data_IF_022147211212
#
_entry.id   IF_022147211212
#
_cell.length_a   1.000
_cell.length_b   1.000
_cell.length_c   1.000
_cell.angle_alpha   90.00
_cell.angle_beta   90.00
_cell.angle_gamma   90.00
#
_symmetry.space_group_name_H-M   'P 1'
#
loop_
_entity.id
_entity.type
_entity.pdbx_description
1 polymer ?
#
# COMPACT_ATOMS: atom_id res chain seq x y z
N UNK A 1 13.57 5.11 -11.28
CA UNK A 1 11.76 5.28 -11.35
C UNK A 1 11.84 6.93 -10.92
N UNK A 2 10.59 7.43 -12.13
CA UNK A 2 10.26 8.76 -11.50
C UNK A 2 9.00 8.83 -10.48
N UNK A 3 9.15 8.40 -9.67
CA UNK A 3 7.62 9.47 -8.44
C UNK A 3 8.02 10.28 -7.87
N UNK A 4 6.95 10.64 -7.41
CA UNK A 4 6.87 11.90 -6.21
C UNK A 4 6.05 11.48 -5.35
N UNK A 5 6.94 11.81 -4.06
CA UNK A 5 6.69 11.98 -2.83
C UNK A 5 6.47 13.03 -2.58
N UNK A 6 4.55 12.96 -2.06
CA UNK A 6 4.24 14.31 -1.69
C UNK A 6 3.55 14.14 0.15
N UNK A 7 4.05 14.99 1.06
CA UNK A 7 3.73 14.35 2.11
C UNK A 7 2.13 15.13 2.22
N UNK A 8 1.05 14.54 2.81
CA UNK A 8 -0.18 14.71 3.20
C UNK A 8 -0.47 14.97 4.67
N UNK A 9 0.12 14.97 5.84
CA UNK A 9 0.28 14.93 7.30
C UNK A 9 1.62 14.57 7.84
N UNK A 10 2.04 15.01 8.76
CA UNK A 10 2.95 14.63 9.89
C UNK A 10 3.61 13.40 9.70
N UNK A 11 2.77 12.01 9.26
CA UNK A 11 2.88 10.52 9.54
C UNK A 11 2.62 10.27 7.85
N UNK A 12 2.13 10.55 6.98
CA UNK A 12 1.66 9.97 5.63
C UNK A 12 2.00 10.76 4.72
N UNK A 13 2.39 10.10 3.42
CA UNK A 13 2.49 10.58 2.78
C UNK A 13 1.74 9.89 1.33
N UNK A 14 1.68 10.56 0.24
CA UNK A 14 0.98 9.85 -1.44
C UNK A 14 1.90 10.09 -2.35
N UNK A 15 2.74 8.70 -2.47
CA UNK A 15 3.79 8.29 -4.16
C UNK A 15 2.77 8.02 -5.08
N UNK A 16 3.36 9.08 -5.81
CA UNK A 16 2.74 9.26 -7.39
C UNK A 16 3.48 8.85 -8.51
N UNK A 17 3.68 7.65 -9.05
CA UNK A 17 4.40 7.34 -9.94
C UNK A 17 3.35 6.66 -11.36
N UNK A 18 4.06 6.24 -12.61
CA UNK A 18 3.58 5.37 -13.67
C UNK A 18 3.90 4.16 -13.51
N UNK A 19 5.41 3.95 -12.79
CA UNK A 19 5.90 2.39 -12.56
C UNK A 19 5.23 1.67 -11.76
N UNK A 20 5.83 0.66 -11.37
CA UNK A 20 5.47 -0.88 -10.40
C UNK A 20 6.62 -0.13 -9.75
N UNK A 21 6.65 -0.13 -8.08
CA UNK A 21 7.45 0.32 -7.48
C UNK A 21 7.14 -0.71 -6.32
N UNK A 22 6.32 -1.47 -6.57
CA UNK A 22 6.35 -2.60 -5.99
C UNK A 22 6.23 -4.12 -6.37
N UNK A 23 7.27 -5.07 -6.67
CA UNK A 23 7.03 -5.80 -7.10
C UNK A 23 7.88 -7.19 -6.29
N UNK A 24 8.22 -7.01 -5.13
CA UNK A 24 8.99 -7.98 -4.42
C UNK A 24 8.84 -7.68 -2.92
N UNK A 25 9.21 -8.31 -2.11
CA UNK A 25 9.84 -7.64 -0.47
C UNK A 25 10.72 -6.57 -0.32
N UNK A 26 11.90 -6.86 -1.35
CA UNK A 26 13.20 -5.87 -1.66
C UNK A 26 12.63 -4.33 -1.82
N UNK A 27 12.17 -4.40 -2.88
CA UNK A 27 11.20 -3.39 -3.14
C UNK A 27 10.15 -2.10 -2.66
N UNK A 28 9.68 -3.76 -1.27
CA UNK A 28 8.61 -2.80 -0.96
C UNK A 28 9.45 -2.13 0.31
N UNK A 29 10.35 -2.52 1.18
CA UNK A 29 11.33 -2.54 1.79
C UNK A 29 12.20 -1.10 1.55
N UNK A 30 12.62 -1.02 0.59
CA UNK A 30 13.80 0.51 -0.24
C UNK A 30 12.51 1.34 -0.09
N UNK A 31 11.30 1.17 -0.26
CA UNK A 31 9.93 2.34 -0.54
C UNK A 31 10.14 2.68 0.90
N UNK A 32 9.86 1.98 1.53
CA UNK A 32 9.95 2.15 3.05
C UNK A 32 10.45 2.94 3.73
N UNK A 33 11.78 2.95 3.20
CA UNK A 33 13.12 3.52 3.83
C UNK A 33 13.43 4.34 3.29
N UNK A 34 12.93 4.87 2.19
CA UNK A 34 12.90 5.94 1.19
C UNK A 34 11.85 7.35 2.02
N UNK A 35 10.55 6.64 2.06
CA UNK A 35 9.86 7.15 2.85
C UNK A 35 10.08 8.06 4.24
N UNK A 36 10.81 6.82 4.87
CA UNK A 36 10.99 7.48 6.24
C UNK A 36 12.12 8.28 6.35
N UNK A 37 13.48 8.05 5.52
CA UNK A 37 14.36 8.44 5.45
C UNK A 37 14.04 10.51 4.86
N UNK A 38 13.56 10.74 3.91
CA UNK A 38 13.42 11.67 3.40
C UNK A 38 12.09 12.83 3.88
N UNK A 39 10.95 11.85 4.06
CA UNK A 39 9.83 12.53 5.02
C UNK A 39 9.46 12.83 6.05
N UNK A 40 10.44 11.59 7.12
CA UNK A 40 10.06 11.10 8.47
C UNK A 40 8.83 10.77 8.68
N UNK A 41 7.96 9.27 7.98
CA UNK A 41 6.65 9.60 7.98
C UNK A 41 6.59 7.80 7.72
N UNK A 42 5.81 7.16 8.63
CA UNK A 42 5.60 5.46 8.42
C UNK A 42 4.46 4.73 7.58
N UNK A 43 3.53 5.93 6.96
CA UNK A 43 2.28 6.00 6.58
C UNK A 43 2.12 6.07 4.87
N UNK A 44 2.11 5.17 4.33
CA UNK A 44 2.18 5.23 2.56
C UNK A 44 0.78 5.46 1.89
N UNK A 45 0.66 6.18 0.69
CA UNK A 45 -0.73 5.97 0.00
C UNK A 45 0.23 5.51 -1.16
N UNK A 46 -0.27 4.41 -2.15
CA UNK A 46 0.55 4.38 -3.61
C UNK A 46 -1.19 4.06 -4.19
N UNK A 47 -1.16 4.15 -5.70
CA UNK A 47 -1.76 3.95 -6.67
C UNK A 47 -1.67 2.26 -6.61
N UNK A 48 -2.63 1.48 -6.91
CA UNK A 48 -2.97 0.09 -7.66
C UNK A 48 -1.64 -0.43 -8.51
N UNK A 49 -1.45 0.62 -9.81
CA UNK A 49 -0.70 0.72 -10.46
C UNK A 49 1.03 0.24 -10.27
N UNK A 50 0.85 1.10 -9.01
CA UNK A 50 2.35 1.07 -8.78
C UNK A 50 2.75 -0.89 -7.96
N UNK A 51 1.90 -1.27 -7.65
CA UNK A 51 1.91 -2.89 -7.08
C UNK A 51 1.67 -4.01 -8.52
N UNK A 52 2.99 -4.59 -8.38
CA UNK A 52 2.85 -5.74 -9.35
C UNK A 52 1.32 -6.41 -9.45
N UNK A 53 0.91 -6.92 -10.21
CA UNK A 53 -0.48 -7.60 -10.44
C UNK A 53 -0.35 -9.45 -9.84
N UNK A 54 0.73 -9.81 -9.34
CA UNK A 54 0.99 -11.30 -8.72
C UNK A 54 0.63 -10.37 -7.22
N UNK A 55 0.46 -9.40 -6.88
CA UNK A 55 0.35 -9.08 -5.05
C UNK A 55 -0.94 -9.27 -5.54
N UNK A 56 -2.24 -9.57 -6.20
CA UNK A 56 -3.55 -9.43 -6.65
C UNK A 56 -4.21 -10.79 -6.23
N UNK A 57 -3.02 -12.12 -7.06
CA UNK A 57 -3.01 -13.08 -6.76
C UNK A 57 -2.82 -13.34 -5.78
N UNK A 58 -3.95 -13.82 -4.81
CA UNK A 58 -2.87 -14.48 -3.29
C UNK A 58 -2.37 -15.95 -3.60
N UNK A 59 -2.71 -17.06 -4.56
CA UNK A 59 -1.91 -18.09 -4.43
C UNK A 59 -0.74 -17.27 -4.66
N UNK A 60 0.09 -16.57 -4.98
CA UNK A 60 1.46 -16.60 -5.46
C UNK A 60 2.19 -16.14 -4.25
N UNK A 61 1.56 -16.18 -3.03
CA UNK A 61 2.32 -16.01 -1.77
C UNK A 61 3.11 -14.57 -1.18
N UNK A 62 2.94 -13.52 -2.57
CA UNK A 62 3.73 -12.39 -2.36
C UNK A 62 3.32 -11.56 -1.80
N UNK A 63 1.93 -11.29 -1.66
CA UNK A 63 1.24 -10.54 -1.07
C UNK A 63 1.67 -10.55 0.59
N UNK A 64 1.68 -11.91 1.00
CA UNK A 64 1.98 -12.04 2.57
C UNK A 64 2.87 -11.39 3.05
N UNK A 65 3.93 -11.79 2.03
CA UNK A 65 5.50 -11.69 2.30
C UNK A 65 5.56 -10.20 2.20
N UNK A 66 5.04 -9.27 1.23
CA UNK A 66 5.41 -7.87 1.53
C UNK A 66 4.57 -6.79 2.35
N UNK A 67 3.30 -7.52 3.17
CA UNK A 67 2.65 -7.24 4.05
C UNK A 67 3.34 -7.63 5.13
N UNK A 68 3.76 -8.39 5.27
CA UNK A 68 4.24 -8.94 7.24
C UNK A 68 5.97 -8.44 6.98
N UNK A 69 6.68 -7.64 5.63
CA UNK A 69 7.39 -6.14 5.99
C UNK A 69 6.63 -4.82 6.19
N UNK A 70 6.13 -4.68 5.73
CA UNK A 70 5.22 -3.88 6.26
C UNK A 70 4.34 -3.58 7.75
N UNK A 71 3.95 -4.88 8.35
CA UNK A 71 4.42 -4.75 9.93
C UNK A 71 5.59 -5.08 10.81
N UNK A 72 6.45 -5.69 10.05
CA UNK A 72 7.62 -5.30 10.58
C UNK A 72 8.75 -4.30 10.82
N UNK A 73 8.36 -3.65 10.44
CA UNK A 73 8.51 -2.48 10.29
C UNK A 73 7.80 -1.08 10.59
N UNK A 74 6.62 -1.55 11.09
CA UNK A 74 5.35 -0.33 11.49
C UNK A 74 5.14 0.33 10.66
N UNK A 75 5.17 0.16 9.24
CA UNK A 75 4.41 1.11 8.45
C UNK A 75 3.20 0.85 7.86
N UNK A 76 2.36 1.57 7.75
CA UNK A 76 1.24 1.52 6.91
C UNK A 76 0.91 1.85 5.56
N UNK A 77 -0.07 0.96 5.35
CA UNK A 77 -0.52 1.30 3.56
C UNK A 77 -1.74 1.19 3.26
N UNK A 78 -1.94 2.42 2.64
CA UNK A 78 -3.33 2.11 1.77
C UNK A 78 -3.35 2.27 0.11
N UNK A 79 -3.57 1.69 -0.37
CA UNK A 79 -3.73 1.02 -1.74
C UNK A 79 -4.89 1.86 -2.70
N UNK A 80 -4.89 2.85 -3.85
CA UNK A 80 -6.10 3.29 -4.43
C UNK A 80 -6.15 2.63 -5.37
N UNK A 81 -7.26 2.52 -6.12
CA UNK A 81 -7.71 2.39 -7.07
C UNK A 81 -8.85 1.22 -7.17
N UNK A 82 -9.14 1.18 -8.15
CA UNK A 82 -10.32 -0.14 -8.95
C UNK A 82 -10.14 -1.69 -8.44
N UNK A 83 -10.81 -2.16 -7.65
CA UNK A 83 -10.48 -3.47 -7.77
C UNK A 83 -11.97 -4.23 -8.00
N UNK A 84 -12.64 -3.87 -8.66
CA UNK A 84 -14.00 -4.48 -9.34
C UNK A 84 -13.40 -5.33 -10.23
N UNK A 85 -12.29 -5.19 -10.79
CA UNK A 85 -12.21 -6.17 -12.59
C UNK A 85 -11.35 -7.37 -11.45
N UNK A 86 -11.02 -7.95 -10.22
CA UNK A 86 -10.85 -8.95 -9.73
C UNK A 86 -12.25 -9.31 -8.87
N UNK A 87 -12.58 -10.80 -9.59
CA UNK A 87 -13.65 -11.50 -9.15
C UNK A 87 -13.35 -12.59 -8.53
N UNK A 88 -12.21 -12.49 -7.67
CA UNK A 88 -11.52 -13.97 -6.82
C UNK A 88 -12.45 -14.09 -5.20
N UNK A 89 -13.18 -14.57 -5.28
CA UNK A 89 -13.92 -14.64 -3.64
C UNK A 89 -12.37 -14.59 -2.70
N UNK A 90 -11.25 -15.12 -2.69
CA UNK A 90 -10.06 -14.89 -1.25
C UNK A 90 -9.67 -13.44 -1.95
N UNK A 91 -9.48 -12.95 -2.76
CA UNK A 91 -8.99 -11.51 -2.48
C UNK A 91 -10.13 -10.88 -2.00
N UNK A 92 -11.46 -10.76 -2.36
CA UNK A 92 -12.41 -9.75 -1.67
C UNK A 92 -12.75 -9.93 -0.36
N UNK A 93 -12.38 -11.25 -0.13
CA UNK A 93 -12.48 -11.43 1.64
C UNK A 93 -11.02 -10.81 2.23
N UNK A 94 -10.43 -11.55 1.82
CA UNK A 94 -8.86 -10.14 2.01
C UNK A 94 -8.65 -8.63 2.02
N UNK A 95 -8.99 -7.94 1.38
CA UNK A 95 -9.12 -7.10 0.98
C UNK A 95 -10.53 -6.36 2.40
N UNK A 96 -11.46 -6.95 2.91
CA UNK A 96 -12.23 -7.06 3.26
C UNK A 96 -12.17 -6.97 4.67
N UNK A 97 -11.19 -7.84 4.66
CA UNK A 97 -10.30 -8.13 5.96
C UNK A 97 -9.32 -6.83 6.37
N UNK A 98 -8.34 -6.82 5.44
CA UNK A 98 -7.55 -5.43 5.43
C UNK A 98 -8.69 -4.59 6.06
N UNK A 99 -9.03 -3.99 5.13
CA UNK A 99 -10.32 -2.85 5.12
C UNK A 99 -10.57 -2.10 6.77
N UNK A 100 -11.23 -3.53 7.61
CA UNK A 100 -11.14 -3.69 9.12
C UNK A 100 -10.17 -3.73 9.98
N UNK A 101 -9.07 -4.00 9.58
CA UNK A 101 -7.84 -3.60 10.52
C UNK A 101 -7.30 -2.17 10.36
N UNK A 102 -6.36 -2.46 10.68
CA UNK A 102 -5.87 -1.04 11.33
C UNK A 102 -4.48 -0.29 10.58
N UNK A 103 -3.62 -1.47 9.58
CA UNK A 103 -2.44 -1.05 9.21
C UNK A 103 -2.61 -1.30 7.41
N UNK A 104 -3.51 -1.73 6.72
CA UNK A 104 -3.76 -1.82 5.58
C UNK A 104 -5.32 -1.33 4.77
N UNK A 105 -4.44 -1.05 3.88
CA UNK A 105 -6.40 -0.08 3.58
C UNK A 105 -6.47 -0.68 1.79
N UNK A 106 -7.49 -0.64 0.98
CA UNK A 106 -7.43 -1.24 -0.34
C UNK A 106 -9.32 -0.68 0.05
N UNK A 107 -9.16 0.90 -1.43
CA UNK A 107 -9.76 2.00 -0.94
C UNK A 107 -10.15 2.06 -2.55
N UNK A 108 -11.31 3.46 -3.33
CA UNK A 108 -11.88 4.27 -4.11
C UNK A 108 -10.35 5.23 -4.42
N UNK A 109 -10.11 5.62 -3.35
CA UNK A 109 -9.82 6.94 -4.07
C UNK A 109 -8.49 8.33 -2.64
N UNK A 110 -8.08 8.74 -2.63
CA UNK A 110 -7.36 9.18 -2.04
C UNK A 110 -8.19 10.08 -0.77
N UNK A 111 -9.19 10.35 -0.88
CA UNK A 111 -9.70 10.89 0.47
C UNK A 111 -9.61 9.46 1.07
N UNK A 112 -10.53 8.52 0.99
CA UNK A 112 -11.22 7.48 1.72
C UNK A 112 -9.17 6.56 2.54
N UNK A 113 -8.61 6.63 1.52
CA UNK A 113 -6.92 6.00 2.06
C UNK A 113 -6.47 7.55 3.49
N UNK A 114 -7.00 8.45 3.09
CA UNK A 114 -6.18 9.79 4.35
C UNK A 114 -7.02 9.52 5.34
N UNK A 115 -8.24 9.33 5.36
CA UNK A 115 -9.22 8.88 6.44
C UNK A 115 -9.17 7.52 7.37
N UNK A 116 -8.84 6.46 6.38
CA UNK A 116 -8.68 5.18 6.90
C UNK A 116 -7.05 5.45 7.46
N UNK A 117 -6.14 6.11 7.10
CA UNK A 117 -4.95 6.11 8.14
C UNK A 117 -4.62 7.34 9.29
N UNK A 118 -5.98 8.11 9.45
CA UNK A 118 -6.05 9.30 10.28
C UNK A 118 -6.24 8.16 11.50
N UNK A 119 -7.29 7.13 11.36
CA UNK A 119 -8.18 6.74 12.86
C UNK A 119 -6.72 6.05 13.45
N UNK A 120 -5.39 5.74 13.65
CA UNK A 120 -4.45 4.92 14.32
C UNK A 120 -3.49 5.50 14.51
#
# INVERSE_FOLDING_TARGET
MNYKITKINNLTVYIKSDDILISDTQSALDLMMTVNYEKNCSRIIIDKINICEEFFILSSGIAGEILQKFINYQTKLAVIGDFSKYKSKPLHDFIFECNRGRDFFFVDDLDQAIEKLKSF
#
